data_IF_840044890365
#
_entry.id   IF_840044890365
#
_cell.length_a   1.000
_cell.length_b   1.000
_cell.length_c   1.000
_cell.angle_alpha   90.00
_cell.angle_beta   90.00
_cell.angle_gamma   90.00
#
_symmetry.space_group_name_H-M   'P 1'
#
loop_
_entity.id
_entity.type
_entity.pdbx_description
1 polymer ?
#
# COMPACT_ATOMS: atom_id res chain seq x y z
N UNK A 1 -16.80 12.85 10.57
CA UNK A 1 -15.64 12.73 9.29
C UNK A 1 -15.98 11.63 9.07
N UNK A 2 -15.78 11.57 7.54
CA UNK A 2 -16.36 10.03 7.09
C UNK A 2 -15.28 8.96 6.95
N UNK A 3 -14.94 8.42 8.24
CA UNK A 3 -13.88 7.58 8.54
C UNK A 3 -14.99 6.28 8.86
N UNK A 4 -14.55 5.54 7.97
CA UNK A 4 -15.65 4.39 8.52
C UNK A 4 -14.73 3.28 8.53
N UNK A 5 -14.94 2.21 9.79
CA UNK A 5 -13.87 1.19 10.69
C UNK A 5 -14.34 -0.06 9.90
N UNK A 6 -12.99 -0.74 9.15
CA UNK A 6 -13.48 -1.67 8.61
C UNK A 6 -12.51 -3.19 9.44
N UNK A 7 -12.52 -3.95 9.08
CA UNK A 7 -11.89 -5.32 9.46
C UNK A 7 -10.79 -5.18 9.53
N UNK A 8 -10.30 -4.67 10.63
CA UNK A 8 -7.98 -4.43 10.48
C UNK A 8 -8.01 -3.47 10.14
N UNK A 9 -8.77 -2.17 9.34
CA UNK A 9 -8.39 -1.28 9.40
C UNK A 9 -9.30 0.14 9.36
N UNK A 10 -9.29 1.57 8.75
CA UNK A 10 -10.07 2.09 9.25
C UNK A 10 -9.94 2.91 7.40
N UNK A 11 -11.18 3.39 7.17
CA UNK A 11 -11.64 3.62 5.44
C UNK A 11 -12.08 5.21 5.26
N UNK A 12 -10.85 6.20 4.75
CA UNK A 12 -11.49 7.97 4.45
C UNK A 12 -11.85 7.83 2.99
N UNK A 13 -12.96 7.57 2.77
CA UNK A 13 -13.18 7.59 1.53
C UNK A 13 -13.53 9.47 0.70
N UNK A 14 -12.88 9.55 0.23
CA UNK A 14 -12.77 11.11 -0.21
C UNK A 14 -11.80 12.08 0.63
N UNK A 15 -10.57 11.63 1.25
CA UNK A 15 -9.72 12.17 2.25
C UNK A 15 -8.79 13.04 1.40
N UNK A 16 -7.55 13.33 1.66
CA UNK A 16 -6.53 14.19 0.78
C UNK A 16 -5.52 12.90 0.29
N UNK A 17 -5.44 12.61 -1.10
CA UNK A 17 -4.36 11.94 -1.67
C UNK A 17 -3.89 12.43 -2.46
N UNK A 18 -2.58 12.47 -2.49
CA UNK A 18 -1.27 12.85 -3.40
C UNK A 18 -1.93 13.19 -4.52
N UNK A 19 -1.26 13.79 -5.29
CA UNK A 19 -1.56 13.83 -7.05
C UNK A 19 -1.06 12.81 -7.30
N UNK A 20 -1.42 11.66 -8.34
CA UNK A 20 -0.99 10.90 -9.28
C UNK A 20 -1.31 9.22 -8.37
N UNK A 21 -2.25 9.27 -7.33
CA UNK A 21 -2.13 8.30 -6.32
C UNK A 21 -4.01 8.32 -6.09
N UNK A 22 -4.39 7.20 -6.45
CA UNK A 22 -5.95 7.05 -5.81
C UNK A 22 -6.34 6.69 -4.38
N UNK A 23 -4.80 6.16 -3.81
CA UNK A 23 -5.53 5.88 -2.82
C UNK A 23 -3.57 5.92 -1.76
N UNK A 24 -3.96 6.20 -0.39
CA UNK A 24 -2.89 6.09 0.35
C UNK A 24 -3.14 5.07 1.29
N UNK A 25 -1.52 4.91 2.42
CA UNK A 25 -2.18 4.24 3.38
C UNK A 25 -1.40 4.56 4.76
N UNK A 26 -1.86 5.24 5.81
CA UNK A 26 -0.91 5.61 6.55
C UNK A 26 -1.33 4.90 8.00
N UNK A 27 -0.58 3.58 8.16
CA UNK A 27 -0.43 2.70 9.22
C UNK A 27 -1.66 1.77 8.94
N UNK A 28 -2.74 1.92 9.98
CA UNK A 28 -4.09 1.43 9.86
C UNK A 28 -4.98 2.17 8.77
N UNK A 29 -4.84 3.54 8.66
CA UNK A 29 -5.56 4.20 7.93
C UNK A 29 -5.73 4.70 6.46
N UNK A 30 -6.53 3.85 5.33
CA UNK A 30 -6.47 4.05 4.62
C UNK A 30 -7.39 5.16 3.67
N UNK A 31 -6.56 6.11 2.87
CA UNK A 31 -7.13 7.09 2.66
C UNK A 31 -7.37 7.27 0.94
N UNK A 32 -8.68 7.00 0.22
CA UNK A 32 -8.65 6.74 -1.24
C UNK A 32 -9.91 8.26 -1.85
N UNK A 33 -9.50 8.27 -3.53
CA UNK A 33 -10.22 9.03 -3.62
C UNK A 33 -11.54 8.96 -3.47
N UNK A 34 -12.61 9.68 -4.12
CA UNK A 34 -14.30 9.83 -4.31
C UNK A 34 -13.79 8.59 -5.50
N UNK A 35 -14.88 7.49 -5.06
CA UNK A 35 -15.17 6.78 -6.67
C UNK A 35 -13.96 5.29 -6.35
N UNK A 36 -12.76 5.62 -5.87
CA UNK A 36 -12.04 4.87 -5.77
C UNK A 36 -12.07 3.75 -5.07
N UNK A 37 -12.84 3.40 -3.92
CA UNK A 37 -13.67 2.67 -2.98
C UNK A 37 -14.32 1.61 -3.50
N UNK A 38 -14.20 1.92 -5.02
CA UNK A 38 -15.23 0.56 -5.71
C UNK A 38 -14.15 -0.24 -6.64
N UNK A 39 -13.20 0.26 -6.10
CA UNK A 39 -11.90 -0.45 -6.97
C UNK A 39 -11.84 -2.16 -5.93
N UNK A 40 -11.57 -3.03 -6.15
CA UNK A 40 -11.18 -4.18 -5.55
C UNK A 40 -9.83 -4.04 -5.29
N UNK A 41 -9.08 -4.31 -6.38
CA UNK A 41 -8.00 -4.23 -6.56
C UNK A 41 -7.13 -3.14 -6.06
N UNK A 42 -7.68 -1.55 -5.64
CA UNK A 42 -6.91 -0.69 -5.00
C UNK A 42 -6.72 -1.04 -3.75
N UNK A 43 -8.12 -1.69 -2.92
CA UNK A 43 -8.28 -1.67 -1.74
C UNK A 43 -7.54 -2.68 -1.24
N UNK A 44 -7.53 -4.04 -2.16
CA UNK A 44 -6.31 -5.05 -1.55
C UNK A 44 -4.96 -4.96 -1.30
N UNK A 45 -4.46 -4.03 -2.16
CA UNK A 45 -3.23 -3.13 -2.63
C UNK A 45 -2.94 -2.32 -1.47
N UNK A 46 -4.19 -1.32 -0.47
CA UNK A 46 -3.68 -0.96 0.45
C UNK A 46 -4.11 -1.81 1.81
N UNK A 47 -4.70 -2.54 1.61
CA UNK A 47 -4.49 -3.59 2.67
C UNK A 47 -3.23 -3.68 3.00
N UNK A 48 -2.38 -4.64 1.68
CA UNK A 48 -1.25 -4.99 1.89
C UNK A 48 -0.53 -4.10 2.80
N UNK A 49 -0.93 -2.82 2.60
CA UNK A 49 0.40 -1.89 3.18
C UNK A 49 -0.22 -1.45 4.41
N UNK A 50 -1.24 -2.01 5.17
CA UNK A 50 -1.58 -2.05 6.10
C UNK A 50 -0.93 -3.17 6.93
N UNK A 51 -1.14 -4.31 6.20
CA UNK A 51 0.23 -5.47 7.16
C UNK A 51 1.69 -5.58 6.66
N UNK A 52 2.00 -4.32 5.68
CA UNK A 52 3.47 -3.71 5.73
C UNK A 52 3.56 -3.26 7.15
N UNK A 53 2.96 -2.34 7.64
CA UNK A 53 2.96 -0.90 8.76
C UNK A 53 2.65 -1.82 10.05
N UNK A 54 2.12 -3.28 10.03
CA UNK A 54 2.15 -3.87 11.02
C UNK A 54 3.19 -4.68 11.44
N UNK A 55 3.52 -5.44 10.04
CA UNK A 55 5.03 -5.81 10.45
C UNK A 55 6.19 -5.24 10.90
N UNK A 56 6.56 -3.98 10.08
CA UNK A 56 7.46 -3.39 10.42
C UNK A 56 7.82 -2.44 11.17
N UNK A 57 6.78 -2.07 11.62
CA UNK A 57 6.33 -0.31 12.19
C UNK A 57 6.66 0.71 11.64
N UNK A 58 6.04 2.05 12.01
CA UNK A 58 5.72 3.22 11.58
C UNK A 58 7.54 3.23 11.18
N UNK A 59 8.58 3.44 11.67
CA UNK A 59 10.27 3.37 11.38
C UNK A 59 10.61 2.58 9.91
N UNK A 60 9.86 1.07 10.57
CA UNK A 60 10.63 0.23 9.33
C UNK A 60 10.00 0.33 8.13
N UNK A 61 8.77 0.61 8.35
CA UNK A 61 8.00 0.39 6.74
C UNK A 61 9.20 2.09 6.39
N UNK A 62 8.46 3.19 7.21
CA UNK A 62 8.93 3.78 6.41
C UNK A 62 10.38 4.55 5.77
N UNK A 63 10.89 3.62 6.35
CA UNK A 63 12.96 3.33 6.22
C UNK A 63 13.18 2.62 4.81
N UNK A 64 11.96 1.24 4.80
CA UNK A 64 12.10 0.54 3.65
C UNK A 64 11.39 1.33 2.65
N UNK A 65 10.92 1.45 2.30
CA UNK A 65 9.70 2.36 1.60
C UNK A 65 10.42 3.73 0.93
N UNK A 66 10.99 4.62 1.55
CA UNK A 66 11.23 5.73 1.31
C UNK A 66 13.09 5.71 1.01
N UNK A 67 14.19 4.66 1.29
CA UNK A 67 15.16 4.31 1.52
C UNK A 67 14.99 3.70 -0.18
N UNK A 68 14.29 2.93 -0.60
CA UNK A 68 14.22 2.45 -1.89
C UNK A 68 13.90 2.86 -2.54
N UNK A 69 13.17 3.91 -2.28
CA UNK A 69 12.71 4.93 -3.60
C UNK A 69 14.09 5.83 -3.54
N UNK A 70 14.81 6.57 -2.66
CA UNK A 70 15.90 7.32 -2.79
C UNK A 70 16.80 6.76 -3.78
N UNK A 71 17.16 5.40 -3.60
CA UNK A 71 17.76 4.61 -3.83
C UNK A 71 17.92 4.11 -4.98
N UNK A 72 16.83 4.02 -5.93
CA UNK A 72 16.64 4.01 -7.53
C UNK A 72 16.74 5.65 -8.15
N UNK A 73 16.08 6.33 -7.14
CA UNK A 73 16.14 7.60 -7.61
C UNK A 73 17.76 8.10 -8.00
N UNK A 74 18.27 8.05 -7.03
CA UNK A 74 19.82 7.72 -6.98
C UNK A 74 20.69 7.31 -8.16
N UNK A 75 20.15 6.10 -8.66
CA UNK A 75 20.54 5.86 -9.87
C UNK A 75 19.88 5.93 -11.26
N UNK A 76 19.55 7.64 -11.25
CA UNK A 76 18.48 8.09 -12.29
C UNK A 76 17.44 7.46 -13.10
N UNK A 77 16.86 6.18 -12.12
CA UNK A 77 15.52 6.71 -12.53
C UNK A 77 14.40 7.62 -12.30
N UNK A 78 13.16 7.55 -12.55
CA UNK A 78 12.58 9.11 -12.68
C UNK A 78 11.86 8.29 -11.67
N UNK A 79 11.02 9.51 -11.00
CA UNK A 79 9.77 8.95 -10.18
C UNK A 79 9.31 8.15 -10.03
N UNK A 80 8.21 7.64 -11.49
CA UNK A 80 7.77 6.53 -11.78
C UNK A 80 8.78 4.79 -11.89
N UNK A 81 9.88 5.59 -12.24
CA UNK A 81 10.43 4.14 -12.51
C UNK A 81 11.14 3.78 -10.53
N UNK A 82 11.51 4.86 -9.95
CA UNK A 82 11.68 4.45 -8.27
C UNK A 82 10.98 4.08 -7.72
N UNK A 83 9.35 4.41 -7.71
CA UNK A 83 7.83 4.07 -7.36
C UNK A 83 8.19 2.36 -7.47
N UNK A 84 7.75 2.25 -8.94
CA UNK A 84 7.69 0.83 -9.49
C UNK A 84 8.91 0.00 -8.73
N UNK A 85 10.34 0.32 -7.96
CA UNK A 85 10.85 -0.62 -7.70
C UNK A 85 10.90 -0.70 -6.48
N UNK A 86 10.08 0.09 -5.79
CA UNK A 86 9.85 -0.24 -4.00
C UNK A 86 9.49 -1.51 -3.79
N UNK A 87 10.01 -2.30 -3.09
CA UNK A 87 9.51 -3.89 -2.82
C UNK A 87 8.38 -3.78 -2.12
N UNK A 88 8.17 -2.90 -1.13
CA UNK A 88 6.49 -3.17 -0.62
C UNK A 88 5.72 -2.54 -1.31
N UNK A 89 6.06 -1.93 -2.97
CA UNK A 89 4.84 -1.93 -3.77
C UNK A 89 4.95 -3.03 -5.01
N UNK A 90 6.12 -3.26 -4.70
CA UNK A 90 5.84 -4.55 -5.43
C UNK A 90 4.92 -5.85 -5.14
N UNK A 91 5.23 -6.11 -3.36
CA UNK A 91 4.77 -7.11 -2.66
C UNK A 91 2.96 -6.71 -2.74
N UNK A 92 3.08 -5.98 -2.38
CA UNK A 92 1.55 -5.00 -2.32
C UNK A 92 0.89 -5.42 -3.93
N UNK A 93 1.18 -4.97 -4.84
CA UNK A 93 0.58 -5.25 -6.31
C UNK A 93 0.51 -6.95 -6.48
N UNK A 94 1.76 -7.66 -6.52
CA UNK A 94 1.38 -8.89 -6.39
C UNK A 94 0.28 -9.60 -5.52
N UNK A 95 0.17 -9.26 -4.55
CA UNK A 95 -1.14 -9.86 -3.41
C UNK A 95 -1.68 -9.32 -4.04
N UNK A 96 -2.29 -8.10 -4.36
CA UNK A 96 -3.58 -7.49 -4.69
C UNK A 96 -4.16 -7.95 -6.13
N UNK A 97 -3.28 -8.45 -7.14
CA UNK A 97 -3.63 -9.11 -8.06
C UNK A 97 -4.24 -10.64 -8.10
N UNK A 98 -3.31 -11.00 -7.04
CA UNK A 98 -3.64 -12.87 -7.13
C UNK A 98 -4.85 -13.01 -5.91
N UNK A 99 -4.92 -12.01 -5.48
CA UNK A 99 -6.22 -11.86 -4.20
C UNK A 99 -7.82 -11.45 -4.39
N UNK A 100 -7.80 -10.99 -5.65
CA UNK A 100 -9.26 -10.51 -6.00
C UNK A 100 -9.96 -11.34 -6.01
N UNK A 101 -9.70 -12.34 -6.04
CA UNK A 101 -11.12 -13.66 -5.64
C UNK A 101 -10.97 -14.07 -4.32
N UNK A 102 -10.69 -13.55 -3.58
CA UNK A 102 -10.14 -14.08 -2.50
C UNK A 102 -9.85 -13.00 -1.20
N UNK A 103 -10.78 -13.40 0.26
CA UNK A 103 -10.40 -12.11 0.77
C UNK A 103 -8.72 -12.39 1.55
N UNK A 104 -8.76 -11.03 1.44
CA UNK A 104 -6.45 -10.65 2.06
C UNK A 104 -6.58 -11.52 3.35
N UNK A 105 -5.53 -12.03 3.47
CA UNK A 105 -5.28 -12.74 5.15
C UNK A 105 -4.51 -11.82 5.64
N UNK A 106 -4.65 -12.04 6.92
CA UNK A 106 -3.73 -11.24 7.68
C UNK A 106 -2.65 -11.61 7.95
N UNK A 107 -1.94 -12.81 7.54
CA UNK A 107 -0.73 -12.84 6.78
C UNK A 107 -0.43 -12.75 5.62
N UNK A 108 0.48 -12.17 5.00
CA UNK A 108 1.36 -11.86 3.79
C UNK A 108 1.86 -13.67 3.66
N UNK A 109 1.52 -14.63 2.13
CA UNK A 109 2.67 -15.46 2.39
C UNK A 109 3.82 -15.33 2.62
N UNK A 110 4.68 -16.34 3.11
CA UNK A 110 6.50 -16.10 3.12
C UNK A 110 6.86 -15.89 1.60
N UNK A 111 6.72 -16.17 0.92
CA UNK A 111 7.31 -15.61 -0.30
C UNK A 111 7.38 -14.67 -0.90
N UNK A 112 6.02 -14.07 -0.37
CA UNK A 112 5.92 -12.82 -0.48
C UNK A 112 6.80 -11.97 0.03
N UNK A 113 6.37 -11.73 1.42
CA UNK A 113 7.25 -11.54 2.35
C UNK A 113 8.40 -11.50 2.13
N UNK A 114 9.60 -12.76 1.62
CA UNK A 114 10.72 -12.46 1.20
C UNK A 114 11.47 -11.68 -0.25
N UNK A 115 9.94 -11.09 -0.49
CA UNK A 115 10.66 -9.85 -1.32
C UNK A 115 10.79 -8.55 -1.33
#
# INVERSE_FOLDING_TARGET
>A
MPIEQRDGYRLWVGGPVPKGFDGITLGSLIIVRLGAQESPYLLRHEQVHVRQWRRHGVIGFSARYVGSYLVWRLRRKGHRGAYLRIPLEIEADWVARRSLDTAVRDEVPSEVAAT
#
